data_IF_967379158062
#
_entry.id   IF_967379158062
#
_cell.length_a   1.000
_cell.length_b   1.000
_cell.length_c   1.000
_cell.angle_alpha   90.00
_cell.angle_beta   90.00
_cell.angle_gamma   90.00
#
_symmetry.space_group_name_H-M   'P 1'
#
loop_
_entity.id
_entity.type
_entity.pdbx_description
1 polymer ?
#
# COMPACT_ATOMS: atom_id res chain seq x y z
N UNK A 1 24.75 43.77 -42.11
CA UNK A 1 24.21 42.64 -42.27
C UNK A 1 24.45 41.76 -41.25
N UNK A 2 23.48 41.12 -41.28
CA UNK A 2 23.21 40.08 -40.47
C UNK A 2 24.40 38.68 -40.49
N UNK A 3 25.06 37.72 -39.13
CA UNK A 3 24.78 36.48 -38.93
C UNK A 3 25.04 36.44 -37.68
N UNK A 4 23.51 36.55 -37.00
CA UNK A 4 23.05 35.08 -35.87
C UNK A 4 23.82 33.91 -35.76
N UNK A 5 24.34 33.11 -34.42
CA UNK A 5 23.53 32.25 -33.96
C UNK A 5 24.95 31.89 -33.08
N UNK A 6 24.34 32.39 -31.94
CA UNK A 6 23.85 31.90 -30.77
C UNK A 6 23.86 30.17 -30.24
N UNK A 7 24.24 30.63 -28.82
CA UNK A 7 24.49 29.55 -27.69
C UNK A 7 25.63 28.11 -28.05
N UNK A 8 26.98 28.59 -27.92
CA UNK A 8 27.31 27.94 -26.24
C UNK A 8 26.40 27.80 -25.48
N UNK A 9 25.39 26.77 -24.45
CA UNK A 9 25.05 26.67 -23.93
C UNK A 9 23.67 25.37 -24.08
N UNK A 10 23.87 24.10 -23.85
CA UNK A 10 23.01 23.40 -23.94
C UNK A 10 23.55 21.59 -24.10
N UNK A 11 23.96 21.68 -22.93
CA UNK A 11 24.53 20.01 -22.67
C UNK A 11 24.52 19.74 -21.40
N UNK A 12 23.57 20.38 -20.99
CA UNK A 12 23.22 19.79 -19.17
C UNK A 12 21.47 20.18 -19.10
N UNK A 13 20.99 19.54 -19.48
CA UNK A 13 19.34 19.25 -19.67
C UNK A 13 18.98 17.72 -19.69
N UNK A 14 19.60 16.90 -18.96
CA UNK A 14 18.92 15.16 -18.80
C UNK A 14 19.34 15.24 -17.17
N UNK A 15 17.87 15.16 -16.28
CA UNK A 15 18.68 15.14 -15.06
C UNK A 15 17.19 15.31 -14.15
N UNK A 16 15.79 15.62 -14.55
CA UNK A 16 15.15 16.50 -13.79
C UNK A 16 13.63 15.79 -13.83
N UNK A 17 13.46 14.54 -14.64
CA UNK A 17 11.94 14.14 -14.96
C UNK A 17 11.96 12.13 -13.37
N UNK A 18 12.72 12.37 -12.19
CA UNK A 18 12.70 10.97 -12.11
C UNK A 18 11.92 11.10 -11.03
N UNK A 19 11.62 11.82 -9.84
CA UNK A 19 11.28 12.12 -9.15
C UNK A 19 10.09 11.54 -8.55
N UNK A 20 9.11 12.81 -10.17
CA UNK A 20 7.31 12.41 -9.94
C UNK A 20 7.14 10.75 -10.50
N UNK A 21 7.46 10.39 -11.39
CA UNK A 21 7.70 8.91 -12.17
C UNK A 21 7.89 7.81 -11.37
N UNK A 22 8.17 7.64 -10.25
CA UNK A 22 8.08 6.59 -9.63
C UNK A 22 7.07 6.59 -8.24
N UNK A 23 6.61 7.99 -7.82
CA UNK A 23 5.32 8.05 -7.21
C UNK A 23 4.19 7.60 -8.01
N UNK A 24 4.20 8.18 -8.98
CA UNK A 24 3.04 7.66 -9.98
C UNK A 24 2.92 6.02 -10.46
N UNK A 25 4.13 5.59 -10.61
CA UNK A 25 3.90 3.83 -10.58
C UNK A 25 3.65 3.26 -9.20
N UNK A 26 4.13 3.43 -7.92
CA UNK A 26 3.88 2.89 -6.95
C UNK A 26 2.11 3.19 -6.60
N UNK A 27 2.48 4.22 -6.89
CA UNK A 27 0.21 4.36 -7.13
C UNK A 27 -0.34 3.86 -7.97
N UNK A 28 -0.15 3.63 -9.09
CA UNK A 28 -0.56 2.66 -9.57
C UNK A 28 -1.09 0.96 -9.78
N UNK A 29 0.45 0.77 -9.39
CA UNK A 29 0.50 -0.95 -8.62
C UNK A 29 -0.16 -1.02 -7.26
N UNK A 30 -0.13 0.23 -6.36
CA UNK A 30 -0.86 -0.26 -5.31
C UNK A 30 -2.50 -0.59 -5.34
N UNK A 31 -2.92 0.48 -6.41
CA UNK A 31 -4.46 0.88 -6.49
C UNK A 31 -4.86 -0.57 -7.29
N UNK A 32 -6.57 -0.67 -6.76
CA UNK A 32 -7.31 -1.94 -7.71
C UNK A 32 -6.67 -3.42 -7.53
N UNK A 33 -5.64 -3.24 -6.74
CA UNK A 33 -4.74 -5.02 -6.35
C UNK A 33 -4.95 -5.63 -5.25
N UNK A 34 -5.47 -7.16 -5.21
CA UNK A 34 -5.58 -7.64 -4.46
C UNK A 34 -4.73 -7.49 -3.63
N UNK A 35 -4.41 -7.12 -2.20
CA UNK A 35 -3.17 -7.97 -1.45
C UNK A 35 -3.66 -8.71 -0.20
N UNK A 36 -2.63 -9.99 -0.01
CA UNK A 36 -2.68 -10.59 0.67
C UNK A 36 -1.90 -11.04 1.76
N UNK A 37 -2.26 -11.05 3.20
CA UNK A 37 -1.10 -10.72 4.40
C UNK A 37 -0.19 -11.95 4.15
N UNK A 38 1.13 -11.74 4.71
CA UNK A 38 2.37 -12.55 4.85
C UNK A 38 2.78 -12.39 6.31
N UNK A 39 3.09 -11.58 6.78
CA UNK A 39 3.52 -11.33 7.74
C UNK A 39 2.74 -10.45 8.94
N UNK A 40 2.50 -9.99 9.88
CA UNK A 40 2.53 -8.82 10.96
C UNK A 40 3.46 -8.89 11.88
N UNK A 41 3.77 -7.92 12.20
CA UNK A 41 5.10 -7.30 13.12
C UNK A 41 6.42 -7.82 12.68
N UNK A 42 6.28 -8.33 11.40
CA UNK A 42 7.40 -9.39 10.72
C UNK A 42 7.28 -10.54 11.13
N UNK A 43 6.09 -11.25 12.05
CA UNK A 43 6.00 -12.56 12.07
C UNK A 43 4.67 -13.19 11.01
N UNK A 44 5.54 -14.47 10.67
CA UNK A 44 3.98 -14.99 9.64
C UNK A 44 2.87 -15.09 11.01
N UNK A 45 1.75 -15.23 9.98
CA UNK A 45 0.27 -15.35 10.21
C UNK A 45 0.64 -17.20 10.31
N UNK A 46 -0.31 -17.71 11.28
CA UNK A 46 -0.88 -19.57 11.37
C UNK A 46 -0.97 -19.81 9.52
N UNK A 47 -0.65 -20.75 9.54
CA UNK A 47 -0.99 -21.29 8.22
C UNK A 47 -2.14 -22.53 7.90
N UNK A 48 -2.86 -22.35 9.21
CA UNK A 48 -4.16 -22.89 9.25
C UNK A 48 -5.28 -21.65 8.77
N UNK A 49 -4.58 -20.56 9.26
CA UNK A 49 -5.78 -19.73 9.64
C UNK A 49 -5.84 -19.18 7.81
N UNK A 50 -6.87 -18.64 7.42
CA UNK A 50 -7.16 -17.78 5.95
C UNK A 50 -6.77 -16.48 6.61
N UNK A 51 -5.66 -15.83 5.22
CA UNK A 51 -5.05 -14.87 5.13
C UNK A 51 -5.74 -13.35 5.25
N UNK A 52 -5.50 -12.44 5.89
CA UNK A 52 -6.10 -11.35 5.67
C UNK A 52 -5.91 -10.65 4.22
N UNK A 53 -7.00 -9.95 3.79
CA UNK A 53 -6.46 -9.04 2.20
C UNK A 53 -7.10 -7.88 2.45
N UNK A 54 -6.18 -7.29 1.42
CA UNK A 54 -6.21 -5.80 1.32
C UNK A 54 -6.85 -5.58 0.06
N UNK A 55 -7.39 -4.26 -0.09
CA UNK A 55 -7.66 -3.57 -1.34
C UNK A 55 -7.84 -2.17 -1.56
N UNK A 56 -6.94 -1.30 -2.09
CA UNK A 56 -7.43 -0.20 -2.46
C UNK A 56 -8.29 0.59 -3.45
N UNK A 57 -9.38 0.38 -3.56
CA UNK A 57 -10.26 1.35 -4.61
C UNK A 57 -9.61 2.48 -4.76
N UNK A 58 -9.75 2.87 -5.95
CA UNK A 58 -9.29 4.03 -6.96
C UNK A 58 -10.51 5.04 -6.88
N UNK A 59 -11.55 4.72 -7.00
CA UNK A 59 -12.87 5.34 -6.69
C UNK A 59 -13.47 5.60 -5.52
N UNK A 60 -12.99 6.86 -5.01
CA UNK A 60 -14.07 7.12 -3.98
C UNK A 60 -12.82 6.96 -2.31
N UNK A 61 -11.69 6.24 -2.54
CA UNK A 61 -10.37 6.35 -1.89
C UNK A 61 -10.88 5.38 -0.58
N UNK A 62 -11.29 4.14 -1.38
CA UNK A 62 -11.76 3.45 0.61
C UNK A 62 -10.87 2.23 0.09
N UNK A 63 -10.70 1.66 1.13
CA UNK A 63 -10.19 0.35 1.42
C UNK A 63 -10.82 -0.84 2.51
N UNK A 64 -10.84 -1.63 1.92
CA UNK A 64 -11.67 -2.73 2.16
C UNK A 64 -10.85 -3.92 2.00
N UNK A 65 -11.40 -5.56 2.79
CA UNK A 65 -11.06 -6.87 2.69
C UNK A 65 -11.50 -7.29 3.76
N UNK A 66 -10.30 -8.76 4.07
CA UNK A 66 -11.28 -9.49 4.80
C UNK A 66 -9.66 -9.39 5.72
N UNK A 67 -10.34 -9.71 7.24
CA UNK A 67 -9.03 -9.39 8.94
C UNK A 67 -9.26 -10.06 9.26
N UNK A 68 -9.51 -11.28 8.81
CA UNK A 68 -8.80 -13.03 9.26
C UNK A 68 -10.28 -13.59 9.96
N UNK A 69 -10.81 -12.55 10.62
CA UNK A 69 -12.29 -13.07 10.88
C UNK A 69 -13.55 -12.32 10.28
N UNK A 70 -13.05 -11.34 9.97
CA UNK A 70 -14.58 -10.51 9.73
C UNK A 70 -14.10 -9.62 8.48
N UNK A 71 -14.92 -8.94 7.56
CA UNK A 71 -14.78 -7.78 6.99
C UNK A 71 -14.12 -6.67 7.35
N UNK A 72 -13.91 -5.68 6.93
CA UNK A 72 -13.37 -4.66 7.25
C UNK A 72 -13.53 -3.15 6.03
N UNK A 73 -13.75 -1.95 6.69
CA UNK A 73 -13.97 -1.12 5.50
C UNK A 73 -13.44 0.33 6.25
N UNK A 74 -13.21 0.99 5.15
CA UNK A 74 -12.47 2.56 5.89
C UNK A 74 -11.96 3.52 4.31
N UNK A 75 -11.73 4.78 4.75
CA UNK A 75 -10.74 5.04 3.99
C UNK A 75 -9.47 5.24 3.68
N UNK A 76 -8.82 5.60 2.60
CA UNK A 76 -7.25 6.03 2.32
C UNK A 76 -7.03 7.26 2.21
N UNK A 77 -5.82 7.98 2.68
CA UNK A 77 -5.16 8.93 2.00
C UNK A 77 -3.96 8.23 1.58
N UNK A 78 -3.34 8.77 0.43
CA UNK A 78 -2.50 8.75 -0.67
C UNK A 78 -1.80 10.30 -1.22
N UNK A 79 -0.16 10.30 -0.83
CA UNK A 79 0.05 11.18 -1.25
C UNK A 79 1.97 10.83 -1.17
N UNK A 80 2.32 10.70 -2.22
CA UNK A 80 3.82 10.16 -2.57
C UNK A 80 4.04 8.77 -1.82
N UNK A 81 4.79 8.71 -0.98
CA UNK A 81 5.01 7.08 -0.20
C UNK A 81 4.36 7.37 1.13
N UNK A 82 3.31 8.64 1.20
CA UNK A 82 2.91 8.79 2.67
C UNK A 82 1.42 7.98 2.37
N UNK A 83 1.18 7.18 3.52
CA UNK A 83 -0.66 6.32 3.35
C UNK A 83 -0.91 6.53 4.63
N UNK A 84 -1.98 6.48 4.78
CA UNK A 84 -3.09 6.87 6.12
C UNK A 84 -4.34 6.00 5.87
N UNK A 85 -4.91 5.57 7.01
CA UNK A 85 -6.09 4.86 7.15
C UNK A 85 -7.27 6.02 7.90
N UNK A 86 -8.25 5.74 7.59
CA UNK A 86 -9.48 6.47 8.35
C UNK A 86 -10.84 5.55 8.64
N UNK A 87 -11.40 5.67 9.67
CA UNK A 87 -12.99 5.26 9.74
C UNK A 87 -13.05 3.60 9.56
N UNK A 88 -11.83 3.18 9.72
CA UNK A 88 -11.56 1.69 9.69
C UNK A 88 -12.74 1.10 10.66
N UNK A 89 -13.56 0.34 9.91
CA UNK A 89 -14.70 -0.79 11.12
C UNK A 89 -14.80 -2.21 10.58
N UNK A 90 -14.90 -2.96 11.30
CA UNK A 90 -15.54 -4.27 10.43
C UNK A 90 -17.12 -4.90 10.78
N UNK A 91 -17.44 -5.88 10.60
CA UNK A 91 -18.10 -6.74 10.59
C UNK A 91 -18.11 -7.32 12.44
N UNK A 92 -19.13 -8.02 12.70
CA UNK A 92 -19.72 -8.29 14.06
C UNK A 92 -19.49 -9.95 14.46
N UNK A 93 -18.87 -10.40 13.39
CA UNK A 93 -18.90 -11.99 13.61
C UNK A 93 -17.71 -12.58 14.83
N UNK A 94 -18.35 -13.71 15.42
CA UNK A 94 -17.25 -13.93 16.24
C UNK A 94 -16.38 -15.32 15.65
N UNK A 95 -15.39 -15.35 15.93
CA UNK A 95 -14.25 -16.64 15.55
C UNK A 95 -13.46 -16.84 16.73
N UNK A 96 -13.45 -18.05 16.85
CA UNK A 96 -12.44 -18.40 17.89
C UNK A 96 -11.12 -18.76 17.66
N UNK A 97 -10.92 -18.39 16.75
CA UNK A 97 -9.15 -18.72 16.30
C UNK A 97 -8.57 -17.33 15.90
N UNK A 98 -9.45 -16.97 14.94
CA UNK A 98 -8.83 -15.69 13.98
C UNK A 98 -9.34 -14.22 14.70
N UNK A 99 -10.49 -13.68 15.63
CA UNK A 99 -10.22 -12.79 16.20
C UNK A 99 -9.38 -12.12 16.62
N UNK A 100 -8.24 -12.50 17.71
CA UNK A 100 -6.97 -11.82 17.73
C UNK A 100 -6.31 -11.46 16.38
N UNK A 101 -6.29 -12.48 15.18
CA UNK A 101 -5.55 -11.94 14.30
C UNK A 101 -6.10 -10.48 13.55
N UNK A 102 -7.57 -10.51 13.59
CA UNK A 102 -8.35 -9.23 13.53
C UNK A 102 -8.17 -8.07 14.14
N UNK A 103 -7.89 -8.08 15.22
CA UNK A 103 -7.73 -7.37 16.23
C UNK A 103 -6.07 -7.05 15.56
N UNK A 104 -5.23 -7.45 15.61
CA UNK A 104 -3.78 -7.28 15.44
C UNK A 104 -3.66 -6.68 14.04
N UNK A 105 -4.41 -6.70 12.79
CA UNK A 105 -4.25 -6.46 11.73
C UNK A 105 -5.58 -5.02 12.21
N UNK A 106 -6.27 -4.75 12.07
CA UNK A 106 -6.80 -3.95 12.12
C UNK A 106 -6.12 -2.66 12.93
N UNK A 107 -5.79 -2.87 14.16
CA UNK A 107 -4.65 -2.08 14.60
C UNK A 107 -3.24 -1.81 13.88
N UNK A 108 -2.63 -2.55 13.36
CA UNK A 108 -1.63 -2.29 12.67
C UNK A 108 -2.28 -0.75 11.19
N UNK A 109 -2.86 -1.74 11.34
CA UNK A 109 -3.62 -0.73 9.81
C UNK A 109 -3.87 0.46 10.24
N UNK A 110 -4.25 1.06 11.22
CA UNK A 110 -4.57 2.12 12.22
C UNK A 110 -3.18 3.36 12.04
N UNK A 111 -2.00 2.42 12.49
CA UNK A 111 -0.52 2.92 12.76
C UNK A 111 0.59 3.49 11.30
N UNK A 112 -0.52 3.03 10.22
CA UNK A 112 -0.12 3.39 8.92
C UNK A 112 0.43 4.77 8.48
N UNK A 113 1.16 4.66 8.39
CA UNK A 113 2.57 6.21 7.74
C UNK A 113 2.69 6.09 6.65
N UNK A 114 3.38 5.36 6.15
CA UNK A 114 3.55 4.95 4.87
C UNK A 114 4.02 3.46 4.09
N UNK A 115 4.07 3.71 2.98
CA UNK A 115 3.96 2.53 1.96
C UNK A 115 5.39 2.32 1.24
N UNK A 116 5.16 0.78 0.78
CA UNK A 116 6.39 0.88 -0.19
C UNK A 116 5.91 -0.24 -0.87
N UNK A 117 5.75 -0.38 -2.57
CA UNK A 117 5.35 -1.30 -3.48
C UNK A 117 6.77 -1.46 -3.95
N UNK A 118 7.22 -3.46 -4.24
CA UNK A 118 8.58 -3.67 -4.59
C UNK A 118 8.06 -3.09 -6.19
N UNK A 119 9.37 -3.13 -6.74
CA UNK A 119 9.77 -2.92 -8.24
C UNK A 119 8.78 -3.65 -9.21
N UNK A 120 8.77 -5.12 -9.21
CA UNK A 120 8.07 -5.58 -9.94
C UNK A 120 6.48 -5.26 -9.22
N UNK A 121 5.88 -5.19 -8.67
CA UNK A 121 4.96 -4.81 -8.15
C UNK A 121 3.94 -5.78 -7.55
N UNK A 122 5.07 -6.97 -6.93
CA UNK A 122 4.36 -8.41 -6.36
C UNK A 122 4.44 -8.20 -5.19
N UNK A 123 4.93 -7.16 -4.02
CA UNK A 123 5.28 -7.37 -2.91
C UNK A 123 4.73 -5.49 -2.50
N UNK A 124 3.75 -5.99 -1.30
CA UNK A 124 3.73 -4.64 -0.40
C UNK A 124 3.83 -4.72 0.99
N UNK A 125 4.73 -3.39 0.95
CA UNK A 125 4.91 -3.38 2.58
C UNK A 125 4.47 -2.01 3.44
N UNK A 126 3.65 -2.27 4.30
CA UNK A 126 3.09 -0.80 5.17
C UNK A 126 3.81 -0.43 6.60
N UNK A 127 4.13 0.70 7.06
CA UNK A 127 5.04 0.97 7.65
C UNK A 127 4.47 1.87 8.77
N UNK A 128 5.04 1.66 9.69
CA UNK A 128 4.41 2.79 10.92
C UNK A 128 5.45 3.56 11.16
N UNK A 129 5.58 4.69 11.27
CA UNK A 129 7.33 5.39 11.47
C UNK A 129 8.50 4.89 11.11
N UNK A 130 8.41 4.27 10.09
CA UNK A 130 9.57 3.45 9.00
C UNK A 130 9.78 2.19 9.39
N UNK A 131 8.83 1.97 10.59
CA UNK A 131 9.10 0.39 10.59
C UNK A 131 7.74 -0.78 9.80
N UNK A 132 8.30 -1.81 9.09
CA UNK A 132 7.36 -2.26 8.75
C UNK A 132 6.31 -3.11 9.81
N UNK A 133 5.23 -3.12 9.51
CA UNK A 133 4.53 -3.36 10.36
C UNK A 133 3.23 -4.73 9.76
N UNK A 134 3.30 -4.43 8.50
CA UNK A 134 2.21 -5.27 7.97
C UNK A 134 3.12 -5.45 6.48
N UNK A 135 3.44 -7.05 5.81
CA UNK A 135 3.88 -7.61 4.42
C UNK A 135 3.03 -8.62 3.77
N UNK A 136 2.70 -8.03 2.69
CA UNK A 136 1.68 -8.37 2.08
C UNK A 136 2.44 -8.90 0.14
N UNK A 137 2.20 -10.37 -0.59
CA UNK A 137 2.15 -10.24 -1.28
C UNK A 137 1.11 -9.89 -2.50
N UNK A 138 1.10 -9.98 -3.94
CA UNK A 138 0.07 -9.48 -4.69
C UNK A 138 -0.61 -10.77 -4.70
N UNK A 139 -2.12 -10.65 -4.37
CA UNK A 139 -2.99 -11.75 -4.21
C UNK A 139 -3.57 -11.79 -6.14
N UNK A 140 -4.16 -13.11 -6.29
CA UNK A 140 -4.81 -13.15 -7.79
C UNK A 140 -6.08 -12.14 -8.08
N UNK A 141 -6.25 -11.71 -8.86
CA UNK A 141 -7.51 -11.21 -9.48
C UNK A 141 -8.00 -12.01 -10.25
N UNK A 142 -9.67 -12.76 -9.33
CA UNK A 142 -10.81 -13.18 -9.83
C UNK A 142 -11.58 -12.81 -10.71
#
# INVERSE_FOLDING_TARGET
MHFLQLSMLGLLLILQQTCSRNEDYSHKELLNTPWELVSINQETIDSALKEPTLLFEESGSKANGFAGCNQFFGTYSLSADSLSFSGLGSTKMFCEQSQELEGQYLGRLSEVTHFVVSQNGSALTLLSNAVPVLEFKKGEAD
#
